data_IF_326878298232
#
_entry.id   IF_326878298232
#
_cell.length_a   1.000
_cell.length_b   1.000
_cell.length_c   1.000
_cell.angle_alpha   90.00
_cell.angle_beta   90.00
_cell.angle_gamma   90.00
#
_symmetry.space_group_name_H-M   'P 1'
#
loop_
_entity.id
_entity.type
_entity.pdbx_description
1 polymer ?
#
# COMPACT_ATOMS: atom_id res chain seq x y z
N UNK A 1 -34.67 7.20 15.82
CA UNK A 1 -32.82 7.27 15.91
C UNK A 1 -32.19 6.65 14.74
N UNK A 2 -32.52 7.20 13.54
CA UNK A 2 -31.77 6.48 12.39
C UNK A 2 -31.18 7.40 11.31
N UNK A 3 -30.44 8.73 12.25
CA UNK A 3 -29.97 9.84 11.49
C UNK A 3 -28.90 10.21 11.56
N UNK A 4 -27.83 9.09 12.02
CA UNK A 4 -26.50 9.41 12.18
C UNK A 4 -25.23 8.55 10.97
N UNK A 5 -26.23 7.75 10.85
CA UNK A 5 -25.20 6.80 9.89
C UNK A 5 -24.94 7.15 8.35
N UNK A 6 -25.15 8.78 8.13
CA UNK A 6 -25.11 9.04 6.88
C UNK A 6 -24.09 10.10 6.48
N UNK A 7 -22.87 10.16 7.46
CA UNK A 7 -21.86 11.01 7.50
C UNK A 7 -20.94 10.00 7.10
N UNK A 8 -19.86 11.13 6.53
CA UNK A 8 -18.82 10.46 5.48
C UNK A 8 -18.05 9.48 4.91
N UNK A 9 -19.07 8.71 4.18
CA UNK A 9 -18.76 8.26 2.61
C UNK A 9 -18.25 9.69 1.94
N UNK A 10 -16.94 9.07 1.14
CA UNK A 10 -16.40 10.00 0.50
C UNK A 10 -17.41 10.16 -0.66
N UNK A 11 -17.25 11.90 -1.25
CA UNK A 11 -17.36 11.71 -2.65
C UNK A 11 -17.29 10.85 -3.65
N UNK A 12 -18.47 10.18 -4.48
CA UNK A 12 -17.62 8.78 -5.68
C UNK A 12 -16.90 9.63 -6.58
N UNK A 13 -16.93 10.97 -6.59
CA UNK A 13 -15.70 12.14 -7.28
C UNK A 13 -14.62 11.49 -7.08
N UNK A 14 -14.57 11.84 -5.54
CA UNK A 14 -12.92 12.19 -4.71
C UNK A 14 -12.90 10.83 -5.43
N UNK A 15 -13.55 9.66 -4.97
CA UNK A 15 -12.81 8.13 -5.06
C UNK A 15 -12.19 7.90 -6.07
N UNK A 16 -12.92 8.48 -7.44
CA UNK A 16 -13.04 8.10 -8.81
C UNK A 16 -11.19 9.23 -8.75
N UNK A 17 -11.42 9.66 -8.52
CA UNK A 17 -9.96 10.31 -8.70
C UNK A 17 -8.96 10.15 -7.97
N UNK A 18 -9.27 10.17 -7.29
CA UNK A 18 -7.92 9.23 -5.76
C UNK A 18 -7.36 7.41 -6.68
N UNK A 19 -8.01 7.18 -7.17
CA UNK A 19 -8.32 5.49 -7.82
C UNK A 19 -7.58 5.84 -9.34
N UNK A 20 -8.11 6.76 -10.20
CA UNK A 20 -7.61 6.94 -11.45
C UNK A 20 -5.96 7.26 -11.36
N UNK A 21 -5.96 8.45 -10.44
CA UNK A 21 -4.38 8.77 -10.70
C UNK A 21 -3.72 8.07 -9.57
N UNK A 22 -4.30 7.04 -8.43
CA UNK A 22 -3.29 5.90 -8.26
C UNK A 22 -2.66 4.98 -9.31
N UNK A 23 -3.52 4.19 -10.47
CA UNK A 23 -3.74 3.08 -11.32
C UNK A 23 -2.96 3.82 -12.73
N UNK A 24 -3.03 5.47 -12.66
CA UNK A 24 -2.02 5.95 -13.90
C UNK A 24 -0.92 6.16 -13.34
N UNK A 25 -0.74 6.29 -12.01
CA UNK A 25 0.95 6.91 -11.47
C UNK A 25 1.41 4.97 -11.45
N UNK A 26 1.17 4.22 -11.03
CA UNK A 26 1.75 3.03 -10.80
C UNK A 26 2.44 2.34 -12.21
N UNK A 27 1.30 2.42 -13.18
CA UNK A 27 1.46 2.15 -14.55
C UNK A 27 2.59 3.04 -15.19
N UNK A 28 3.12 3.93 -14.91
CA UNK A 28 4.13 4.69 -15.44
C UNK A 28 5.23 4.85 -14.51
N UNK A 29 5.73 4.31 -13.20
CA UNK A 29 6.02 4.98 -12.78
C UNK A 29 7.68 4.13 -12.86
N UNK A 30 7.73 2.79 -13.67
CA UNK A 30 8.34 1.63 -14.28
C UNK A 30 9.08 2.74 -15.55
N UNK A 31 8.58 3.48 -15.94
CA UNK A 31 9.25 4.26 -17.30
C UNK A 31 9.43 5.63 -16.96
N UNK A 32 8.61 6.12 -15.76
CA UNK A 32 9.15 6.89 -15.10
C UNK A 32 10.78 7.15 -14.50
N UNK A 33 10.90 5.78 -13.97
CA UNK A 33 12.38 5.45 -13.54
C UNK A 33 13.54 4.98 -14.37
N UNK A 34 12.88 4.50 -15.18
CA UNK A 34 13.82 4.72 -16.67
C UNK A 34 14.51 6.32 -17.32
N UNK A 35 13.32 6.98 -17.36
CA UNK A 35 13.48 8.41 -17.56
C UNK A 35 14.33 9.23 -17.25
N UNK A 36 13.93 8.79 -16.30
CA UNK A 36 14.88 10.29 -15.05
C UNK A 36 16.25 9.81 -14.15
N UNK A 37 16.31 7.85 -14.48
CA UNK A 37 17.49 7.49 -13.94
C UNK A 37 17.06 7.41 -12.52
N UNK A 38 16.48 7.70 -11.64
CA UNK A 38 16.08 7.65 -10.22
C UNK A 38 15.22 6.25 -10.47
N UNK A 39 15.68 5.34 -9.13
CA UNK A 39 14.81 3.86 -8.88
C UNK A 39 13.71 4.36 -7.99
N UNK A 40 12.98 4.66 -8.43
CA UNK A 40 11.64 5.64 -7.84
C UNK A 40 10.64 4.40 -6.56
N UNK A 41 11.04 3.13 -7.15
CA UNK A 41 10.63 2.00 -7.04
C UNK A 41 10.93 1.67 -5.36
N UNK A 42 12.30 2.40 -4.58
CA UNK A 42 12.37 2.67 -3.57
C UNK A 42 11.73 3.42 -2.55
N UNK A 43 11.18 4.15 -3.07
CA UNK A 43 10.15 5.18 -2.55
C UNK A 43 8.91 4.33 -1.91
N UNK A 44 8.70 2.99 -2.24
CA UNK A 44 7.43 2.41 -2.15
C UNK A 44 6.06 2.91 -2.60
N UNK A 45 6.35 3.25 -3.97
CA UNK A 45 4.80 3.99 -4.25
C UNK A 45 3.59 3.42 -4.18
N UNK A 46 3.50 2.22 -4.25
CA UNK A 46 2.37 1.33 -3.79
C UNK A 46 1.65 1.59 -2.49
N UNK A 47 2.91 1.60 -1.56
CA UNK A 47 1.92 1.73 -0.15
C UNK A 47 1.83 3.55 -0.03
N UNK A 48 2.25 4.48 -0.25
CA UNK A 48 1.73 5.89 -0.56
C UNK A 48 0.20 5.70 -1.34
N UNK A 49 0.34 5.02 -2.28
CA UNK A 49 -1.17 5.19 -3.18
C UNK A 49 -2.08 4.01 -2.28
N UNK A 50 -1.76 3.19 -1.85
CA UNK A 50 -2.07 2.64 -0.50
C UNK A 50 -2.93 3.67 0.36
N UNK A 51 -2.44 3.83 1.04
CA UNK A 51 -2.73 4.96 2.21
C UNK A 51 -3.47 6.25 1.65
N UNK A 52 -3.25 6.76 0.49
CA UNK A 52 -4.22 7.53 -0.02
C UNK A 52 -5.38 7.16 -0.08
N UNK A 53 -6.05 6.29 -0.62
CA UNK A 53 -7.04 5.05 -0.77
C UNK A 53 -7.66 5.02 0.28
N UNK A 54 -6.74 4.38 1.30
CA UNK A 54 -7.36 3.99 2.57
C UNK A 54 -7.78 5.08 3.39
N UNK A 55 -7.41 6.50 3.37
CA UNK A 55 -7.75 7.52 3.81
C UNK A 55 -8.89 8.50 2.90
N UNK A 56 -8.53 8.32 1.30
CA UNK A 56 -9.66 9.41 1.13
C UNK A 56 -10.89 8.75 0.10
N UNK A 57 -10.73 7.19 0.22
CA UNK A 57 -12.29 6.41 -0.15
C UNK A 57 -12.22 5.55 1.08
N UNK A 58 -13.36 4.79 0.33
CA UNK A 58 -14.05 3.71 0.93
C UNK A 58 -13.07 2.35 1.51
N UNK A 59 -12.94 1.50 3.07
CA UNK A 59 -12.81 0.52 3.39
C UNK A 59 -12.68 -0.52 2.06
N UNK A 60 -13.92 -0.56 1.37
CA UNK A 60 -13.73 -1.82 0.04
C UNK A 60 -12.69 -1.08 -1.38
N UNK A 61 -12.85 0.17 -1.43
CA UNK A 61 -11.99 0.40 -2.40
C UNK A 61 -10.20 0.37 -2.50
N UNK A 62 -10.03 1.10 -1.12
CA UNK A 62 -8.42 0.72 -0.48
C UNK A 62 -8.26 -1.03 -0.58
N UNK A 63 -9.06 -1.92 -0.20
CA UNK A 63 -8.68 -3.17 -0.30
C UNK A 63 -8.78 -3.40 -1.98
N UNK A 64 -9.75 -2.93 -3.17
CA UNK A 64 -9.95 -2.94 -4.03
C UNK A 64 -7.71 -2.28 -4.94
N UNK A 65 -7.77 -1.35 -4.53
CA UNK A 65 -6.65 -0.98 -4.69
C UNK A 65 -5.41 -1.58 -4.63
N UNK A 66 -5.30 -2.25 -3.85
CA UNK A 66 -4.55 -2.53 -3.08
C UNK A 66 -4.27 -4.39 -3.86
N UNK A 67 -4.84 -4.56 -4.33
CA UNK A 67 -5.19 -5.94 -5.54
C UNK A 67 -4.79 -4.74 -6.85
N UNK A 68 -5.60 -4.05 -7.00
CA UNK A 68 -5.08 -3.26 -8.53
C UNK A 68 -3.85 -2.81 -8.44
N UNK A 69 -3.09 -2.30 -7.49
CA UNK A 69 -1.74 -1.41 -7.79
C UNK A 69 -0.35 -2.77 -8.45
N UNK A 70 -0.47 -3.97 -7.74
CA UNK A 70 0.38 -4.49 -8.45
C UNK A 70 -0.05 -5.54 -9.86
N UNK A 71 -1.00 -5.22 -9.63
CA UNK A 71 -1.67 -6.17 -10.89
C UNK A 71 -1.71 -5.09 -12.27
N UNK A 72 -2.14 -3.68 -11.60
CA UNK A 72 -1.51 -3.12 -13.12
C UNK A 72 -0.17 -2.55 -13.25
N UNK A 73 0.45 -2.52 -12.55
CA UNK A 73 2.18 -2.59 -12.62
C UNK A 73 2.42 -3.37 -13.88
N UNK A 74 1.93 -4.75 -13.89
CA UNK A 74 2.49 -5.57 -13.94
C UNK A 74 2.17 -5.71 -15.67
N UNK A 75 0.52 -5.43 -15.99
CA UNK A 75 -0.09 -5.88 -16.99
C UNK A 75 0.43 -4.89 -17.90
N UNK A 76 1.14 -3.20 -17.47
CA UNK A 76 1.33 -2.48 -18.55
C UNK A 76 2.88 -2.59 -18.78
N UNK A 77 3.74 -2.28 -17.71
CA UNK A 77 5.51 -2.64 -17.75
C UNK A 77 5.48 -3.97 -17.46
N UNK A 78 5.29 -5.20 -17.58
CA UNK A 78 5.81 -6.07 -17.63
C UNK A 78 6.37 -6.42 -15.80
N UNK A 79 6.66 -5.27 -15.20
CA UNK A 79 7.29 -5.45 -14.12
C UNK A 79 6.03 -5.15 -12.59
N UNK A 80 6.70 -5.44 -11.68
CA UNK A 80 7.27 -6.51 -11.59
C UNK A 80 6.68 -8.04 -12.06
N UNK A 81 7.54 -9.11 -11.96
CA UNK A 81 6.77 -9.89 -12.20
C UNK A 81 5.38 -10.83 -11.48
N UNK A 82 5.08 -11.78 -11.95
CA UNK A 82 3.92 -12.14 -11.22
C UNK A 82 3.82 -12.40 -10.47
N UNK A 83 4.62 -13.30 -9.76
CA UNK A 83 5.24 -14.17 -8.58
C UNK A 83 5.35 -12.92 -7.46
N UNK A 84 6.08 -12.24 -7.96
CA UNK A 84 6.20 -10.82 -7.44
C UNK A 84 5.08 -9.85 -7.01
N UNK A 85 4.45 -9.66 -8.02
CA UNK A 85 3.04 -8.91 -8.00
C UNK A 85 1.88 -9.56 -6.66
N UNK A 86 2.11 -10.61 -6.89
CA UNK A 86 1.34 -11.38 -6.18
C UNK A 86 1.82 -11.42 -4.59
N UNK A 87 3.00 -11.44 -4.63
CA UNK A 87 3.68 -11.65 -3.06
C UNK A 87 3.67 -9.68 -2.45
N UNK A 88 3.34 -8.91 -3.26
CA UNK A 88 3.08 -7.71 -2.93
C UNK A 88 1.67 -7.49 -2.53
N UNK A 89 1.17 -8.07 -3.62
CA UNK A 89 -0.78 -7.77 -3.45
C UNK A 89 -0.50 -8.26 -1.71
N UNK A 90 -0.56 -9.55 -1.66
CA UNK A 90 -0.93 -10.39 -0.08
C UNK A 90 -0.33 -9.48 0.98
N UNK A 91 0.72 -8.79 1.12
CA UNK A 91 1.51 -7.69 1.62
C UNK A 91 0.78 -6.53 1.74
N UNK A 92 0.10 -5.72 0.86
CA UNK A 92 -0.66 -4.72 1.06
C UNK A 92 -2.06 -5.35 1.15
N UNK A 93 -2.67 -6.35 1.43
CA UNK A 93 -3.92 -6.66 1.60
C UNK A 93 -3.79 -7.51 3.19
N UNK A 94 -2.48 -7.75 3.68
CA UNK A 94 -2.31 -7.88 4.88
C UNK A 94 -2.12 -6.64 6.06
N UNK A 95 -1.45 -5.23 5.38
CA UNK A 95 -1.27 -4.73 6.06
C UNK A 95 -2.25 -3.60 6.28
N UNK A 96 -3.99 -3.46 5.10
CA UNK A 96 -5.10 -2.94 5.75
C UNK A 96 -5.56 -4.15 6.45
N UNK A 97 -5.72 -5.23 6.25
CA UNK A 97 -6.03 -5.99 7.67
C UNK A 97 -5.50 -5.79 8.73
N UNK A 98 -4.59 -5.51 8.94
CA UNK A 98 -3.56 -5.84 10.49
C UNK A 98 -3.92 -3.93 10.48
N UNK A 99 -4.13 -3.12 9.85
CA UNK A 99 -4.45 -1.41 10.25
C UNK A 99 -6.11 -1.34 10.91
N UNK A 100 -6.80 -2.34 10.16
CA UNK A 100 -8.23 -2.10 10.37
C UNK A 100 -8.31 -2.91 11.89
N UNK A 101 -7.56 -3.70 12.05
CA UNK A 101 -7.49 -4.54 13.08
C UNK A 101 -6.68 -3.64 14.30
N UNK A 102 -5.81 -3.13 13.94
CA UNK A 102 -5.14 -2.26 15.02
C UNK A 102 -5.54 -0.88 15.29
N UNK A 103 -6.62 -0.52 14.70
CA UNK A 103 -6.78 0.48 15.30
C UNK A 103 -8.12 0.34 16.18
N UNK A 104 -8.92 -0.70 16.14
CA UNK A 104 -10.01 -1.05 17.14
C UNK A 104 -9.24 -1.05 18.49
N UNK A 105 -7.67 -1.70 18.49
CA UNK A 105 -7.15 -2.22 19.60
C UNK A 105 -6.01 -0.69 20.15
N UNK A 106 -5.54 -0.14 19.44
CA UNK A 106 -4.68 1.49 19.51
C UNK A 106 -5.64 2.37 19.16
N UNK A 107 -5.78 2.95 20.47
CA UNK A 107 -6.40 4.60 19.85
C UNK A 107 -5.87 5.85 19.14
N UNK A 108 -4.40 5.37 18.73
CA UNK A 108 -3.44 6.86 17.97
C UNK A 108 -3.25 5.65 16.49
N UNK A 109 -3.71 6.24 15.86
CA UNK A 109 -3.94 5.98 13.96
C UNK A 109 -3.04 6.13 13.24
N UNK A 110 -1.86 6.70 14.18
CA UNK A 110 0.34 7.12 13.72
C UNK A 110 0.35 5.22 14.17
N UNK A 111 0.52 5.13 15.52
CA UNK A 111 0.77 3.76 15.84
C UNK A 111 0.36 2.57 14.99
N UNK A 112 -1.20 2.69 15.04
CA UNK A 112 -1.90 1.51 14.37
C UNK A 112 -1.44 0.99 12.95
N UNK A 113 -1.10 2.51 12.01
CA UNK A 113 -0.71 2.73 10.76
C UNK A 113 1.10 1.81 10.87
N UNK A 114 1.56 2.37 11.61
CA UNK A 114 3.19 2.18 11.85
C UNK A 114 3.53 0.37 11.38
N UNK A 115 2.14 0.30 12.49
CA UNK A 115 2.31 -1.10 13.20
C UNK A 115 2.18 -2.31 12.41
N UNK A 116 1.26 -2.11 11.46
CA UNK A 116 0.56 -2.97 10.54
C UNK A 116 1.56 -2.62 9.33
N UNK A 117 2.28 -1.61 9.33
CA UNK A 117 3.33 -1.51 7.94
C UNK A 117 4.26 -2.18 8.43
N UNK A 118 4.98 -2.21 9.47
CA UNK A 118 6.60 -3.02 10.00
C UNK A 118 5.97 -4.55 9.99
N UNK A 119 4.85 -4.79 10.61
CA UNK A 119 4.57 -6.32 10.20
C UNK A 119 4.53 -6.95 8.97
N UNK A 120 3.41 -6.24 8.26
CA UNK A 120 3.05 -6.67 6.63
C UNK A 120 4.77 -6.51 6.11
N UNK A 121 5.97 -6.27 6.23
CA UNK A 121 7.15 -6.16 5.84
C UNK A 121 7.52 -6.95 6.43
N UNK A 122 7.58 -7.63 7.92
CA UNK A 122 8.57 -8.70 7.92
C UNK A 122 8.02 -10.04 7.40
N UNK A 123 6.21 -10.06 7.12
CA UNK A 123 5.55 -11.07 6.40
C UNK A 123 5.85 -10.96 4.69
N UNK A 124 6.46 -10.09 3.83
CA UNK A 124 6.76 -9.73 2.70
C UNK A 124 8.31 -10.37 3.06
N UNK A 125 8.87 -10.04 3.86
CA UNK A 125 10.47 -10.81 3.78
C UNK A 125 10.75 -12.14 3.85
N UNK A 126 9.93 -12.76 5.39
CA UNK A 126 9.35 -14.25 5.40
C UNK A 126 9.42 -14.72 4.03
N UNK A 127 7.72 -14.83 3.42
CA UNK A 127 7.66 -14.81 2.45
C UNK A 127 8.51 -14.92 1.46
N UNK A 128 9.16 -13.74 0.72
CA UNK A 128 10.03 -13.70 -0.12
C UNK A 128 11.20 -14.92 -0.21
N UNK A 129 11.50 -14.83 1.24
CA UNK A 129 12.56 -16.02 1.30
C UNK A 129 12.56 -17.43 1.35
N UNK A 130 11.36 -18.00 1.76
CA UNK A 130 10.47 -18.68 0.93
C UNK A 130 11.05 -18.95 -0.05
N UNK A 131 9.79 -18.18 -1.36
CA UNK A 131 9.90 -18.17 -2.12
C UNK A 131 11.07 -18.22 -3.49
N UNK A 132 12.16 -17.40 -2.44
CA UNK A 132 13.58 -17.46 -3.23
C UNK A 132 14.26 -18.90 -3.12
N UNK A 133 13.69 -19.28 -1.95
CA UNK A 133 14.67 -20.57 -1.25
C UNK A 133 13.66 -21.62 -2.53
N UNK A 134 12.86 -21.69 -2.71
CA UNK A 134 12.44 -22.22 -3.58
C UNK A 134 12.32 -22.38 -4.85
N UNK A 135 13.17 -21.41 -5.44
CA UNK A 135 13.30 -21.06 -6.89
C UNK A 135 12.42 -20.25 -7.61
N UNK A 136 11.38 -20.02 -7.29
CA UNK A 136 10.63 -18.65 -7.78
C UNK A 136 10.45 -17.88 -7.72
N UNK A 137 11.93 -17.21 -7.43
CA UNK A 137 11.99 -15.40 -7.52
C UNK A 137 13.87 -15.39 -7.43
N UNK A 138 14.04 -14.72 -8.25
CA UNK A 138 15.41 -14.52 -7.99
C UNK A 138 15.80 -12.66 -7.53
N UNK A 139 16.94 -12.51 -7.29
CA UNK A 139 17.60 -11.35 -7.00
C UNK A 139 17.52 -11.28 -5.51
N UNK A 140 18.18 -9.58 -5.32
CA UNK A 140 18.69 -9.75 -3.74
C UNK A 140 17.40 -9.75 -2.87
N UNK A 141 17.63 -10.32 -1.54
CA UNK A 141 16.49 -10.46 -0.38
C UNK A 141 15.60 -8.94 -0.14
N UNK A 142 17.02 -8.30 0.36
CA UNK A 142 16.41 -6.55 0.67
C UNK A 142 16.68 -5.88 -0.39
N UNK A 143 15.90 -5.33 -1.28
CA UNK A 143 16.48 -4.74 -2.77
C UNK A 143 15.93 -3.03 -2.23
N UNK A 144 15.46 -2.37 -1.01
CA UNK A 144 15.22 -1.40 -0.58
C UNK A 144 16.09 -1.21 0.85
N UNK A 145 16.67 -0.23 0.92
CA UNK A 145 17.40 0.32 2.39
C UNK A 145 16.69 0.33 3.33
N UNK A 146 16.86 -0.49 4.57
CA UNK A 146 16.09 -0.80 6.31
C UNK A 146 15.32 0.92 6.39
N UNK A 147 16.48 1.50 6.11
CA UNK A 147 16.07 3.31 6.95
C UNK A 147 15.04 3.90 5.43
N UNK A 148 15.20 3.78 4.57
CA UNK A 148 14.17 4.09 3.52
C UNK A 148 13.02 3.60 3.71
N UNK A 149 13.10 2.46 3.94
CA UNK A 149 11.43 1.86 4.43
C UNK A 149 11.22 2.41 5.56
N UNK A 150 11.80 2.31 6.75
CA UNK A 150 11.60 2.84 8.30
C UNK A 150 10.84 4.39 7.85
N UNK A 151 11.96 5.27 6.83
CA UNK A 151 10.91 6.64 6.64
C UNK A 151 10.12 6.94 6.17
N UNK A 152 9.87 6.03 4.80
CA UNK A 152 8.57 6.07 4.36
C UNK A 152 7.33 5.43 5.25
N UNK A 153 7.24 4.63 5.89
CA UNK A 153 6.33 4.00 7.22
C UNK A 153 6.03 4.99 7.82
N UNK A 154 7.28 5.67 8.18
CA UNK A 154 6.73 6.96 9.49
C UNK A 154 6.05 7.79 8.94
N UNK A 155 6.52 8.86 7.27
CA UNK A 155 5.29 9.84 6.82
C UNK A 155 4.24 9.12 6.21
N UNK A 156 4.03 7.78 5.77
CA UNK A 156 2.91 7.59 5.44
C UNK A 156 1.89 7.35 7.09
N UNK A 157 2.64 6.82 8.01
CA UNK A 157 1.73 7.10 8.95
C UNK A 157 1.27 7.94 9.87
N UNK A 158 2.24 9.32 9.14
CA UNK A 158 2.27 10.37 10.11
C UNK A 158 0.94 11.31 9.34
N UNK A 159 1.02 10.80 8.02
CA UNK A 159 -0.41 11.09 7.14
C UNK A 159 -1.30 10.14 7.55
N UNK A 160 -1.75 9.62 7.36
CA UNK A 160 -2.80 8.62 8.39
C UNK A 160 -3.29 9.00 9.72
N UNK A 161 -2.37 9.66 10.34
CA UNK A 161 -2.56 10.40 11.73
C UNK A 161 -3.31 11.16 11.88
N UNK A 162 -3.41 12.14 10.69
CA UNK A 162 -3.62 13.69 10.89
C UNK A 162 -4.96 13.97 9.56
N UNK A 163 -5.40 12.50 9.02
CA UNK A 163 -6.20 12.66 7.90
C UNK A 163 -7.21 11.43 7.92
N UNK A 164 -6.47 10.25 8.67
CA UNK A 164 -7.60 9.42 8.85
C UNK A 164 -8.70 9.51 10.11
N UNK A 165 -10.00 9.80 9.83
CA UNK A 165 -10.88 10.24 10.42
C UNK A 165 -11.42 8.42 10.34
N UNK A 166 -11.32 7.87 12.15
CA UNK A 166 -12.27 6.93 12.61
C UNK A 166 -13.88 7.40 12.32
N UNK A 167 -14.32 6.90 11.77
CA UNK A 167 -15.77 6.30 11.66
C UNK A 167 -15.80 5.95 13.21
N UNK A 168 -16.31 6.80 13.92
CA UNK A 168 -17.04 6.03 15.43
C UNK A 168 -17.96 6.10 15.21
#
# INVERSE_FOLDING_TARGET
MKTFALLLTPSKSKTFLVDFLSLAAIAFIPALSHMLSIPIYIFEPMRILLVLSLVHTSKKNAYLIAVLLPLFSFLISAHPSVVKSMLITTELLLNLFLFFLAVRYINNNFAAAFASILVSKIYYYAAKFGLASAGFIGGKLIATPFYLQLIIAGAVSTYVYFFYKNAE
#
